data_IF_182020827255
#
_entry.id   IF_182020827255
#
_cell.length_a   1.000
_cell.length_b   1.000
_cell.length_c   1.000
_cell.angle_alpha   90.00
_cell.angle_beta   90.00
_cell.angle_gamma   90.00
#
_symmetry.space_group_name_H-M   'P 1'
#
loop_
_entity.id
_entity.type
_entity.pdbx_description
1 polymer ?
#
# COMPACT_ATOMS: atom_id res chain seq x y z
N UNK A 1 35.12 35.86 52.92
CA UNK A 1 33.45 35.56 52.32
C UNK A 1 33.97 35.17 50.81
N UNK A 2 33.65 34.41 49.98
CA UNK A 2 32.11 33.38 50.57
C UNK A 2 31.99 31.36 50.39
N UNK A 3 31.58 31.38 51.13
CA UNK A 3 31.29 29.61 51.18
C UNK A 3 29.71 29.53 50.39
N UNK A 4 29.69 28.46 49.65
CA UNK A 4 28.78 27.59 50.03
C UNK A 4 29.03 25.97 50.49
N UNK A 5 28.78 26.05 51.63
CA UNK A 5 28.36 24.64 52.15
C UNK A 5 27.51 24.18 51.87
N UNK A 6 26.98 22.55 52.09
CA UNK A 6 26.35 21.58 51.82
C UNK A 6 26.30 21.01 50.23
N UNK A 7 26.56 19.54 50.02
CA UNK A 7 25.73 18.38 51.18
C UNK A 7 26.16 17.66 50.68
N UNK A 8 27.02 16.74 51.78
CA UNK A 8 26.51 14.90 51.41
C UNK A 8 27.10 14.17 50.39
N UNK A 9 28.13 13.58 50.38
CA UNK A 9 28.08 12.32 49.75
C UNK A 9 27.24 10.85 50.46
N UNK A 10 26.75 10.55 50.11
CA UNK A 10 26.82 8.73 50.93
C UNK A 10 26.57 7.93 49.54
N UNK A 11 27.51 6.86 49.56
CA UNK A 11 28.14 5.98 48.90
C UNK A 11 27.48 4.76 49.55
N UNK A 12 26.80 3.72 48.72
CA UNK A 12 26.27 2.19 49.10
C UNK A 12 25.02 1.80 48.89
N UNK A 13 24.21 0.98 48.29
CA UNK A 13 23.27 -0.11 48.32
C UNK A 13 23.76 -1.35 47.39
N UNK A 14 24.43 -2.26 47.84
CA UNK A 14 24.63 -3.22 46.47
C UNK A 14 23.33 -4.15 46.05
N UNK A 15 23.21 -4.26 45.17
CA UNK A 15 22.49 -5.47 44.07
C UNK A 15 21.83 -6.50 44.88
N UNK A 16 20.75 -6.57 44.96
CA UNK A 16 19.82 -7.89 44.24
C UNK A 16 18.19 -7.86 44.24
N UNK A 17 17.91 -7.85 42.93
CA UNK A 17 16.16 -8.20 43.39
C UNK A 17 15.69 -8.78 41.38
N UNK A 18 16.63 -9.94 40.95
CA UNK A 18 16.12 -10.22 38.98
C UNK A 18 15.15 -11.11 39.82
N UNK A 19 13.69 -10.72 39.69
CA UNK A 19 12.71 -11.94 39.23
C UNK A 19 11.32 -11.37 39.00
N UNK A 20 10.90 -11.39 37.75
CA UNK A 20 9.19 -11.19 37.92
C UNK A 20 8.53 -9.68 37.67
N UNK A 21 8.95 -9.11 36.49
CA UNK A 21 7.30 -8.59 36.16
C UNK A 21 7.14 -8.48 34.50
N UNK A 22 7.05 -9.67 33.74
CA UNK A 22 7.24 -9.61 32.19
C UNK A 22 5.35 -9.64 32.25
N UNK A 23 4.56 -8.30 32.88
CA UNK A 23 3.34 -7.96 32.46
C UNK A 23 3.08 -6.70 31.75
N UNK A 24 4.06 -7.12 30.35
CA UNK A 24 3.05 -6.24 29.29
C UNK A 24 1.67 -6.18 29.12
N UNK A 25 1.42 -4.42 29.22
CA UNK A 25 -0.07 -4.74 29.37
C UNK A 25 -0.22 -5.43 27.81
N UNK A 26 -1.07 -6.55 27.82
CA UNK A 26 -1.66 -7.36 26.59
C UNK A 26 -2.76 -6.00 26.52
N UNK A 27 -2.46 -5.48 25.18
CA UNK A 27 -3.19 -4.88 24.72
C UNK A 27 -5.03 -5.51 24.73
N UNK A 28 -6.16 -5.03 25.17
CA UNK A 28 -7.36 -5.16 25.49
C UNK A 28 -7.76 -5.66 23.96
N UNK A 29 -7.56 -6.94 24.07
CA UNK A 29 -8.90 -7.56 22.91
C UNK A 29 -9.90 -7.44 23.23
N UNK A 30 -10.90 -6.64 22.43
CA UNK A 30 -12.09 -6.40 22.82
C UNK A 30 -12.51 -7.47 21.94
N UNK A 31 -13.17 -8.50 22.47
CA UNK A 31 -13.45 -9.88 21.86
C UNK A 31 -15.13 -9.15 21.85
N UNK A 32 -15.35 -8.26 20.92
CA UNK A 32 -16.75 -8.23 20.87
C UNK A 32 -16.92 -9.81 20.04
N UNK A 33 -18.34 -10.26 20.00
CA UNK A 33 -18.68 -11.78 19.76
C UNK A 33 -18.62 -12.07 18.60
N UNK A 34 -18.27 -12.27 17.67
CA UNK A 34 -18.36 -12.82 17.02
C UNK A 34 -18.70 -11.29 15.17
N UNK A 35 -18.41 -10.69 15.55
CA UNK A 35 -18.80 -9.97 13.94
C UNK A 35 -17.13 -9.34 14.03
N UNK A 36 -16.09 -10.11 13.13
CA UNK A 36 -15.12 -8.76 12.30
C UNK A 36 -15.65 -7.77 11.58
N UNK A 37 -14.84 -6.79 11.81
CA UNK A 37 -15.30 -5.50 11.20
C UNK A 37 -14.71 -6.02 9.91
N UNK A 38 -15.62 -6.88 9.19
CA UNK A 38 -15.35 -6.92 7.12
C UNK A 38 -16.57 -5.68 7.27
N UNK A 39 -16.28 -4.51 6.85
CA UNK A 39 -17.46 -3.96 5.92
C UNK A 39 -18.17 -4.37 5.41
N UNK A 40 -19.58 -4.57 5.69
CA UNK A 40 -20.47 -5.38 4.56
C UNK A 40 -20.46 -5.32 3.16
N UNK A 41 -19.36 -5.27 2.68
CA UNK A 41 -18.82 -5.34 1.55
C UNK A 41 -19.71 -6.46 0.82
N UNK A 42 -20.62 -6.70 0.31
CA UNK A 42 -21.70 -7.73 -0.35
C UNK A 42 -20.36 -8.12 -1.16
N UNK A 43 -19.71 -9.25 -1.55
CA UNK A 43 -19.03 -10.10 -2.50
C UNK A 43 -18.93 -9.37 -3.44
N UNK A 44 -18.37 -8.25 -4.04
CA UNK A 44 -18.53 -8.48 -5.88
C UNK A 44 -17.92 -9.27 -7.16
N UNK A 45 -18.71 -10.02 -7.49
CA UNK A 45 -18.25 -10.61 -8.50
C UNK A 45 -16.95 -10.08 -9.17
N UNK A 46 -15.90 -11.32 -8.87
CA UNK A 46 -14.47 -10.63 -9.80
C UNK A 46 -14.85 -11.00 -11.38
N UNK A 47 -14.44 -9.77 -12.05
CA UNK A 47 -14.70 -9.83 -13.45
C UNK A 47 -13.97 -9.40 -14.39
N UNK A 48 -13.62 -10.31 -15.52
CA UNK A 48 -12.83 -9.92 -16.39
C UNK A 48 -13.25 -8.68 -17.66
N UNK A 49 -12.29 -7.70 -17.56
CA UNK A 49 -12.60 -6.74 -18.65
C UNK A 49 -12.48 -6.93 -20.23
N UNK A 50 -13.22 -6.74 -20.90
CA UNK A 50 -12.76 -6.65 -22.18
C UNK A 50 -11.85 -5.18 -22.63
N UNK A 51 -11.74 -5.41 -23.85
CA UNK A 51 -10.74 -4.14 -24.28
C UNK A 51 -11.01 -2.83 -24.48
N UNK A 52 -12.54 -2.68 -24.51
CA UNK A 52 -13.36 -1.60 -24.41
C UNK A 52 -13.42 -1.00 -23.31
N UNK A 53 -13.89 -2.05 -22.22
CA UNK A 53 -14.11 -2.14 -20.41
C UNK A 53 -12.94 -1.39 -20.24
N UNK A 54 -11.63 -2.07 -20.35
CA UNK A 54 -10.55 -2.38 -19.90
C UNK A 54 -9.94 -0.57 -19.71
N UNK A 55 -9.79 0.04 -20.93
CA UNK A 55 -9.91 1.34 -21.62
C UNK A 55 -10.66 2.64 -20.85
N UNK A 56 -12.09 2.40 -20.80
CA UNK A 56 -12.99 3.37 -20.10
C UNK A 56 -12.98 3.13 -18.49
N UNK A 57 -11.98 2.05 -17.87
CA UNK A 57 -11.51 1.82 -16.85
C UNK A 57 -10.49 2.80 -16.29
N UNK A 58 -9.20 2.80 -17.42
CA UNK A 58 -8.32 3.41 -16.70
C UNK A 58 -7.76 4.79 -18.03
N UNK A 59 -8.24 5.06 -18.58
CA UNK A 59 -8.02 6.16 -19.41
C UNK A 59 -8.00 7.41 -18.95
N UNK A 60 -7.54 8.24 -18.49
CA UNK A 60 -7.64 9.71 -17.86
C UNK A 60 -8.03 9.63 -16.74
N UNK A 61 -7.39 8.92 -15.86
CA UNK A 61 -7.65 9.05 -14.51
C UNK A 61 -6.29 8.62 -13.86
N UNK A 62 -6.43 8.39 -12.20
CA UNK A 62 -4.66 8.08 -11.70
C UNK A 62 -5.08 7.20 -10.37
N UNK A 63 -4.52 6.24 -10.27
CA UNK A 63 -4.73 5.56 -9.48
C UNK A 63 -3.40 5.28 -8.82
N UNK A 64 -3.64 5.07 -6.99
CA UNK A 64 -2.55 4.40 -6.24
C UNK A 64 -2.02 3.13 -6.80
N UNK A 65 -1.10 2.79 -7.47
CA UNK A 65 -0.51 1.30 -7.36
C UNK A 65 -0.05 0.69 -6.49
N UNK A 66 0.37 -0.69 -6.40
CA UNK A 66 0.74 -1.44 -5.65
C UNK A 66 1.45 -2.82 -6.47
N UNK A 67 2.77 -2.88 -6.51
CA UNK A 67 3.65 -3.71 -7.09
C UNK A 67 4.67 -4.63 -6.29
N UNK A 68 4.60 -5.47 -6.38
CA UNK A 68 6.15 -6.24 -5.44
C UNK A 68 7.45 -5.48 -5.79
N UNK A 69 7.94 -4.34 -6.75
CA UNK A 69 8.73 -4.02 -6.99
C UNK A 69 8.81 -2.68 -6.27
N UNK A 70 7.61 -1.96 -6.11
CA UNK A 70 7.41 -0.82 -6.19
C UNK A 70 6.14 -0.37 -5.86
N UNK A 71 5.66 1.02 -5.44
CA UNK A 71 4.23 1.72 -5.15
C UNK A 71 4.20 3.02 -5.27
N UNK A 72 3.16 3.67 -5.69
CA UNK A 72 2.91 5.15 -6.20
C UNK A 72 2.08 5.38 -6.52
N UNK A 73 1.69 6.37 -7.45
CA UNK A 73 0.98 7.15 -8.68
C UNK A 73 0.95 6.67 -9.59
N UNK A 74 -0.03 6.22 -10.79
CA UNK A 74 0.21 6.30 -12.02
C UNK A 74 -1.30 7.07 -12.36
N UNK A 75 -1.01 7.74 -13.61
CA UNK A 75 -2.18 8.77 -14.65
C UNK A 75 -1.94 7.72 -15.79
N UNK A 76 -3.08 7.06 -16.05
CA UNK A 76 -2.77 6.29 -17.79
C UNK A 76 -3.86 7.64 -18.55
N UNK A 77 -3.15 7.69 -19.87
CA UNK A 77 -3.38 8.26 -20.67
C UNK A 77 -3.85 8.28 -21.62
N UNK A 78 -4.99 8.80 -22.53
CA UNK A 78 -5.53 8.15 -23.89
C UNK A 78 -4.87 7.42 -24.54
N UNK A 79 -3.84 7.96 -25.05
CA UNK A 79 -3.20 8.08 -25.78
C UNK A 79 -2.15 6.55 -25.69
N UNK A 80 -2.73 5.61 -24.69
CA UNK A 80 -1.82 4.56 -24.56
C UNK A 80 -0.72 4.75 -23.41
N UNK A 81 0.07 5.86 -23.28
CA UNK A 81 0.89 6.25 -22.24
C UNK A 81 0.26 6.35 -21.33
N UNK A 82 1.28 6.03 -20.13
CA UNK A 82 0.79 6.56 -18.48
C UNK A 82 2.30 7.09 -17.85
N UNK A 83 1.97 7.89 -17.05
CA UNK A 83 3.20 8.63 -16.07
C UNK A 83 2.82 7.83 -14.65
N UNK A 84 4.22 7.84 -13.99
CA UNK A 84 3.91 7.37 -12.64
C UNK A 84 4.94 7.98 -11.51
N UNK A 85 4.85 8.02 -10.55
CA UNK A 85 5.84 9.01 -9.86
C UNK A 85 5.93 7.18 -8.57
N UNK A 86 6.56 6.87 -8.44
CA UNK A 86 7.22 5.47 -7.30
C UNK A 86 7.69 6.40 -6.38
N UNK A 87 7.41 6.23 -5.07
CA UNK A 87 7.63 6.71 -3.78
C UNK A 87 8.98 6.29 -3.54
N UNK A 88 9.70 5.58 -4.14
CA UNK A 88 11.31 5.67 -3.65
C UNK A 88 12.32 5.57 -4.99
N UNK A 89 11.58 5.35 -5.98
CA UNK A 89 12.33 5.34 -7.76
C UNK A 89 12.39 6.58 -7.98
N UNK A 90 11.33 7.15 -8.14
CA UNK A 90 11.32 8.77 -8.62
C UNK A 90 9.84 8.19 -9.84
N UNK A 91 10.01 9.45 -10.48
CA UNK A 91 9.03 9.26 -11.90
C UNK A 91 9.59 8.77 -12.82
N UNK A 92 8.80 8.49 -13.79
CA UNK A 92 9.04 8.11 -14.95
C UNK A 92 7.40 7.75 -15.98
N UNK A 93 7.81 7.05 -16.83
CA UNK A 93 6.42 7.43 -18.04
C UNK A 93 6.91 5.81 -18.73
N UNK A 94 5.48 5.15 -18.91
CA UNK A 94 5.38 3.74 -19.23
C UNK A 94 4.21 3.88 -20.65
N UNK A 95 3.83 2.50 -21.29
CA UNK A 95 3.01 2.39 -22.28
C UNK A 95 2.17 1.40 -21.63
N UNK A 96 1.12 0.73 -21.77
CA UNK A 96 -0.23 0.52 -21.91
C UNK A 96 -0.55 0.00 -23.15
N UNK A 97 -1.53 -1.20 -23.25
CA UNK A 97 -2.29 -1.66 -24.08
C UNK A 97 -3.03 -2.65 -24.06
N UNK A 98 -4.22 -2.75 -24.30
CA UNK A 98 -5.60 -3.63 -24.14
C UNK A 98 -6.29 -4.34 -25.01
N UNK A 99 -6.18 -5.99 -25.24
CA UNK A 99 -6.77 -6.42 -26.20
C UNK A 99 -7.42 -7.60 -25.76
N UNK A 100 -8.46 -8.04 -26.25
CA UNK A 100 -9.08 -9.04 -25.38
C UNK A 100 -9.34 -8.39 -24.11
N UNK A 101 -9.06 -9.48 -23.42
CA UNK A 101 -8.88 -9.32 -21.55
C UNK A 101 -7.53 -9.30 -20.99
N UNK A 102 -6.51 -9.52 -22.32
CA UNK A 102 -5.26 -8.90 -21.77
C UNK A 102 -4.91 -7.37 -21.76
N UNK A 103 -4.53 -7.03 -20.77
CA UNK A 103 -3.39 -5.83 -20.70
C UNK A 103 -2.39 -6.02 -20.95
N UNK A 104 -1.57 -5.20 -21.15
CA UNK A 104 -0.03 -5.12 -21.29
C UNK A 104 0.45 -3.81 -21.03
N UNK A 105 1.72 -3.58 -19.93
CA UNK A 105 2.33 -2.61 -20.11
C UNK A 105 3.77 -2.75 -19.57
N UNK A 106 4.52 -1.59 -19.96
CA UNK A 106 6.20 -1.23 -20.09
C UNK A 106 6.43 -0.37 -19.10
N UNK A 107 7.15 -0.43 -18.22
CA UNK A 107 7.43 0.82 -17.23
C UNK A 107 8.97 1.49 -17.95
N UNK A 108 9.38 2.79 -18.42
CA UNK A 108 9.93 3.06 -18.55
C UNK A 108 10.81 2.11 -19.94
N UNK A 109 12.51 1.58 -20.33
CA UNK A 109 12.43 1.03 -21.31
C UNK A 109 12.15 -0.82 -20.93
N UNK A 110 11.49 -1.17 -19.80
CA UNK A 110 11.72 -2.17 -19.36
C UNK A 110 10.91 -2.88 -20.36
N UNK A 111 10.42 -5.08 -20.69
CA UNK A 111 9.87 -5.13 -21.48
C UNK A 111 8.49 -5.15 -21.30
N UNK A 112 7.19 -5.32 -22.15
CA UNK A 112 5.69 -5.70 -21.43
C UNK A 112 5.51 -6.59 -20.96
N UNK A 113 4.71 -6.23 -19.76
CA UNK A 113 4.25 -7.48 -18.90
C UNK A 113 3.17 -7.11 -19.39
N UNK A 114 2.25 -8.82 -19.59
CA UNK A 114 0.77 -8.84 -19.83
C UNK A 114 0.21 -9.63 -19.07
N UNK A 115 -0.89 -9.01 -18.47
CA UNK A 115 -1.59 -10.27 -17.58
C UNK A 115 -3.23 -10.06 -18.17
N UNK A 116 -4.26 -10.83 -17.53
CA UNK A 116 -5.54 -10.54 -17.31
C UNK A 116 -6.00 -9.28 -16.47
N UNK A 117 -6.89 -8.58 -17.12
CA UNK A 117 -7.29 -7.45 -16.46
C UNK A 117 -8.83 -7.74 -15.40
N UNK A 118 -8.27 -7.63 -14.55
CA UNK A 118 -9.34 -7.91 -13.52
C UNK A 118 -10.15 -7.06 -12.56
N UNK A 119 -11.41 -6.83 -12.00
CA UNK A 119 -12.30 -5.44 -11.41
C UNK A 119 -12.79 -6.54 -10.18
N UNK A 120 -12.53 -6.16 -8.74
CA UNK A 120 -12.68 -6.72 -7.54
C UNK A 120 -13.70 -6.12 -7.13
N UNK A 121 -13.89 -4.98 -7.65
CA UNK A 121 -14.98 -3.73 -7.11
C UNK A 121 -14.47 -2.76 -5.85
N UNK A 122 -13.04 -3.16 -5.64
CA UNK A 122 -12.54 -2.05 -4.57
C UNK A 122 -11.09 -1.66 -5.57
N UNK A 123 -10.45 -2.80 -6.44
CA UNK A 123 -9.36 -2.32 -7.20
C UNK A 123 -9.47 -2.89 -8.68
N UNK A 124 -8.35 -2.30 -9.57
CA UNK A 124 -7.89 -3.13 -10.55
C UNK A 124 -6.87 -3.94 -10.34
N UNK A 125 -6.75 -4.81 -11.06
CA UNK A 125 -5.40 -5.98 -11.44
C UNK A 125 -4.88 -6.30 -12.67
N UNK A 126 -4.12 -5.24 -12.89
CA UNK A 126 -3.33 -4.78 -14.06
C UNK A 126 -2.15 -5.56 -14.15
N UNK A 127 -2.00 -6.49 -14.80
CA UNK A 127 -0.84 -7.41 -14.57
C UNK A 127 -0.30 -7.48 -13.61
N UNK A 128 0.71 -6.87 -12.62
CA UNK A 128 1.87 -7.03 -12.05
C UNK A 128 1.59 -6.04 -10.86
N UNK A 129 0.23 -5.03 -11.35
CA UNK A 129 -0.24 -3.51 -10.94
C UNK A 129 -1.82 -3.99 -10.19
N UNK A 130 -1.64 -3.42 -8.37
CA UNK A 130 -2.96 -3.53 -8.09
C UNK A 130 -3.59 -2.29 -7.82
N UNK A 131 -4.58 -1.42 -8.82
CA UNK A 131 -4.94 -0.07 -8.98
C UNK A 131 -6.22 0.24 -7.82
N UNK A 132 -5.74 1.24 -7.05
CA UNK A 132 -6.90 1.95 -6.73
C UNK A 132 -7.17 3.45 -6.79
N UNK A 133 -8.44 3.42 -7.58
CA UNK A 133 -8.79 4.77 -8.42
C UNK A 133 -8.53 5.78 -7.33
N UNK A 134 -8.06 6.92 -7.42
CA UNK A 134 -7.85 8.36 -6.68
C UNK A 134 -9.02 9.17 -6.83
N UNK A 135 -10.33 8.92 -6.17
CA UNK A 135 -11.57 10.10 -6.02
C UNK A 135 -10.75 11.31 -5.35
N UNK A 136 -10.63 12.20 -6.35
CA UNK A 136 -11.05 13.73 -6.18
C UNK A 136 -12.06 14.21 -5.46
#
# INVERSE_FOLDING_TARGET
MNRPFLRTAAVLSLALALAACTNSPKGVRITNGGTSATTDKTPVPITNFNAEQIRTAISGKTFQYTRPDGNGFVTYNADGTFSFQDDAKGGGVGKWTANGTQYCESWGKGLPECGVFKNTGDAYFASNSRLVEMKT
#
